data_IF_615480970006
#
_entry.id   IF_615480970006
#
_cell.length_a   1.000
_cell.length_b   1.000
_cell.length_c   1.000
_cell.angle_alpha   90.00
_cell.angle_beta   90.00
_cell.angle_gamma   90.00
#
_symmetry.space_group_name_H-M   'P 1'
#
loop_
_entity.id
_entity.type
_entity.pdbx_description
1 polymer ?
#
# COMPACT_ATOMS: atom_id res chain seq x y z
N UNK A 1 -15.05 -4.86 5.98
CA UNK A 1 -16.84 -5.62 6.03
C UNK A 1 -16.13 -6.73 6.13
N UNK A 2 -15.78 -7.19 4.98
CA UNK A 2 -15.16 -8.25 4.64
C UNK A 2 -14.51 -9.44 6.11
N UNK A 3 -13.61 -8.96 6.03
CA UNK A 3 -12.96 -9.09 7.70
C UNK A 3 -14.03 -9.41 8.56
N UNK A 4 -14.81 -8.38 9.06
CA UNK A 4 -15.56 -8.62 10.48
C UNK A 4 -16.75 -9.75 10.34
N UNK A 5 -16.96 -9.90 8.92
CA UNK A 5 -17.81 -11.16 8.58
C UNK A 5 -17.38 -12.22 9.54
N UNK A 6 -16.03 -12.55 9.11
CA UNK A 6 -15.19 -13.60 9.87
C UNK A 6 -15.26 -13.93 10.82
N UNK A 7 -15.08 -12.54 12.12
CA UNK A 7 -14.58 -12.73 13.37
C UNK A 7 -16.53 -12.57 14.22
N UNK A 8 -17.17 -12.87 13.44
CA UNK A 8 -18.47 -12.64 14.09
C UNK A 8 -18.67 -14.41 14.20
N UNK A 9 -18.71 -15.29 15.62
CA UNK A 9 -19.19 -16.71 15.76
C UNK A 9 -20.41 -16.62 15.34
N UNK A 10 -20.54 -17.71 14.66
CA UNK A 10 -22.01 -18.19 14.24
C UNK A 10 -22.25 -19.36 14.72
N UNK A 11 -21.85 -20.07 15.78
CA UNK A 11 -21.43 -21.28 16.55
C UNK A 11 -21.01 -21.11 17.80
N UNK A 12 -21.16 -21.17 18.77
CA UNK A 12 -20.45 -21.17 20.26
C UNK A 12 -19.97 -22.48 20.25
N UNK A 13 -20.17 -23.97 20.35
CA UNK A 13 -19.65 -24.95 20.06
C UNK A 13 -18.04 -25.13 19.11
N UNK A 14 -18.62 -24.47 17.82
CA UNK A 14 -17.12 -24.55 16.71
C UNK A 14 -16.82 -23.41 16.77
N UNK A 15 -15.94 -22.50 17.46
CA UNK A 15 -15.48 -21.35 17.46
C UNK A 15 -14.51 -21.12 16.12
N UNK A 16 -15.10 -21.06 15.11
CA UNK A 16 -14.01 -20.57 14.08
C UNK A 16 -13.91 -19.27 13.91
N UNK A 17 -12.92 -18.79 13.98
CA UNK A 17 -12.89 -16.94 13.20
C UNK A 17 -11.33 -16.42 12.71
N UNK A 18 -11.52 -15.86 11.68
CA UNK A 18 -10.38 -15.00 11.23
C UNK A 18 -8.91 -14.81 12.18
N UNK A 19 -8.17 -14.88 12.20
CA UNK A 19 -6.81 -14.36 12.64
C UNK A 19 -6.24 -13.20 11.81
N UNK A 20 -6.07 -12.19 13.03
CA UNK A 20 -5.21 -11.30 12.48
C UNK A 20 -4.11 -11.37 12.97
N UNK A 21 -2.73 -11.60 12.50
CA UNK A 21 -1.14 -11.45 12.59
C UNK A 21 -0.81 -10.06 12.19
N UNK A 22 0.08 -8.68 13.07
CA UNK A 22 0.39 -7.69 12.28
C UNK A 22 1.86 -7.91 12.80
N UNK A 23 2.99 -7.45 12.38
CA UNK A 23 4.65 -7.21 12.10
C UNK A 23 4.12 -5.61 12.32
N UNK A 24 4.70 -4.97 13.01
CA UNK A 24 4.97 -3.44 12.85
C UNK A 24 5.77 -2.50 13.98
N UNK A 25 5.98 -1.33 13.39
CA UNK A 25 7.38 -0.50 13.99
C UNK A 25 5.93 0.26 15.39
N UNK A 26 5.42 0.57 14.99
CA UNK A 26 4.49 1.58 15.55
C UNK A 26 2.72 1.23 15.82
N UNK A 27 2.14 1.32 17.00
CA UNK A 27 1.10 0.39 17.44
C UNK A 27 -0.53 0.97 16.22
N UNK A 28 -0.76 0.81 15.25
CA UNK A 28 -1.46 0.95 14.38
C UNK A 28 -3.11 0.45 14.96
N UNK A 29 -4.56 1.43 14.77
CA UNK A 29 -5.54 0.64 14.45
C UNK A 29 -5.71 -0.75 14.41
N UNK A 30 -5.38 -1.28 13.24
CA UNK A 30 -4.67 -3.05 13.27
C UNK A 30 -4.31 -3.51 13.86
N UNK A 31 -2.99 -3.21 14.35
CA UNK A 31 -2.08 -3.51 15.48
C UNK A 31 -2.92 -3.91 16.52
N UNK A 32 -3.34 -2.71 17.20
CA UNK A 32 -4.54 -2.79 18.68
C UNK A 32 -5.53 -3.65 18.21
N UNK A 33 -6.27 -4.17 17.63
CA UNK A 33 -6.94 -5.38 16.86
C UNK A 33 -6.96 -6.78 16.76
N UNK A 34 -5.30 -7.26 16.21
CA UNK A 34 -4.55 -7.93 16.09
C UNK A 34 -4.83 -9.14 17.16
N UNK A 35 -4.84 -10.46 16.71
CA UNK A 35 -4.80 -11.46 17.52
C UNK A 35 -3.48 -11.40 18.35
N UNK A 36 -2.30 -11.57 17.52
CA UNK A 36 -1.17 -11.54 17.68
C UNK A 36 0.20 -10.51 16.83
N UNK A 37 0.66 -9.34 18.06
CA UNK A 37 0.68 -8.35 17.59
C UNK A 37 2.46 -8.47 17.80
N UNK A 38 3.54 -8.41 16.71
CA UNK A 38 4.81 -8.51 16.92
C UNK A 38 5.03 -6.80 16.76
N UNK A 39 6.53 -6.21 17.60
CA UNK A 39 6.89 -5.41 17.01
C UNK A 39 8.20 -5.96 16.30
N UNK A 40 8.52 -4.98 15.33
CA UNK A 40 9.67 -5.00 14.39
C UNK A 40 9.71 -3.80 14.21
N UNK A 41 11.27 -3.45 13.98
CA UNK A 41 11.85 -2.08 13.35
C UNK A 41 11.60 -1.82 11.74
N UNK A 42 11.32 -0.85 11.31
CA UNK A 42 11.06 -0.55 10.16
C UNK A 42 12.32 -1.14 9.08
N UNK A 43 13.93 -1.30 9.70
CA UNK A 43 14.76 -1.95 8.87
C UNK A 43 14.85 -2.76 8.46
N UNK A 44 13.67 -3.55 9.48
CA UNK A 44 13.37 -5.22 9.79
C UNK A 44 12.86 -5.67 8.83
N UNK A 45 11.67 -4.77 7.92
CA UNK A 45 10.71 -5.21 7.46
C UNK A 45 10.76 -6.31 5.97
N UNK A 46 11.86 -6.07 5.66
CA UNK A 46 12.23 -6.74 4.21
C UNK A 46 13.22 -7.91 4.51
N UNK A 47 13.43 -8.29 6.08
CA UNK A 47 13.74 -9.35 6.54
C UNK A 47 13.03 -10.27 7.16
N UNK A 48 11.98 -9.65 7.56
CA UNK A 48 10.68 -9.92 7.91
C UNK A 48 9.59 -10.71 6.78
N UNK A 49 9.81 -9.68 5.50
CA UNK A 49 9.19 -10.33 4.68
C UNK A 49 10.06 -11.98 3.95
N UNK A 50 10.86 -11.87 4.00
CA UNK A 50 12.02 -13.44 3.07
C UNK A 50 11.73 -14.13 4.05
N UNK A 51 11.84 -13.84 5.52
CA UNK A 51 11.45 -15.13 6.11
C UNK A 51 10.44 -15.84 6.35
N UNK A 52 9.29 -14.83 6.43
CA UNK A 52 7.77 -15.61 6.11
C UNK A 52 7.51 -16.44 4.87
N UNK A 53 8.44 -15.57 3.36
CA UNK A 53 8.06 -16.20 2.04
C UNK A 53 8.97 -17.76 2.65
N UNK A 54 10.15 -17.62 3.22
CA UNK A 54 11.22 -18.84 3.04
C UNK A 54 10.37 -19.99 3.85
N UNK A 55 9.15 -19.49 5.22
CA UNK A 55 8.80 -20.43 5.77
C UNK A 55 7.77 -20.91 5.01
N UNK A 56 7.07 -20.53 3.94
CA UNK A 56 6.29 -20.35 3.29
C UNK A 56 6.47 -21.74 2.06
N UNK A 57 7.55 -21.33 1.70
CA UNK A 57 8.08 -21.73 0.13
C UNK A 57 8.75 -23.44 1.04
N UNK A 58 9.35 -23.37 1.86
CA UNK A 58 9.88 -24.78 2.49
C UNK A 58 8.44 -25.27 2.50
N UNK A 59 7.19 -25.31 2.88
CA UNK A 59 5.80 -25.68 3.52
C UNK A 59 5.28 -26.40 1.69
N UNK A 60 5.58 -25.52 0.44
CA UNK A 60 5.18 -25.46 -0.39
C UNK A 60 6.14 -26.35 -1.62
N UNK A 61 7.42 -26.66 -1.18
CA UNK A 61 8.50 -27.07 -1.64
C UNK A 61 9.27 -26.49 -3.34
N UNK A 62 9.02 -24.98 -2.92
CA UNK A 62 9.59 -24.00 -3.37
C UNK A 62 10.72 -23.45 -3.14
N UNK A 63 11.68 -22.99 -4.04
CA UNK A 63 13.10 -22.42 -3.89
C UNK A 63 12.59 -21.09 -2.42
N UNK A 64 13.84 -20.92 -1.61
CA UNK A 64 14.04 -20.06 -0.31
C UNK A 64 14.99 -19.05 -1.38
N UNK A 65 15.03 -17.82 -0.46
CA UNK A 65 15.80 -16.43 -0.80
C UNK A 65 16.90 -16.71 0.12
N UNK A 66 18.13 -16.07 -0.16
CA UNK A 66 18.81 -15.75 0.81
C UNK A 66 18.39 -14.92 1.61
N UNK A 67 18.63 -15.12 2.84
CA UNK A 67 18.59 -14.12 4.08
C UNK A 67 19.84 -14.00 5.36
N UNK A 68 20.28 -12.87 5.20
CA UNK A 68 21.37 -12.73 6.18
C UNK A 68 20.87 -12.15 7.37
N UNK A 69 19.56 -11.87 7.98
CA UNK A 69 19.34 -10.71 8.77
C UNK A 69 18.34 -11.47 9.63
N UNK A 70 18.26 -10.99 10.99
CA UNK A 70 17.96 -11.30 12.04
C UNK A 70 17.13 -10.22 12.91
N UNK A 71 15.72 -10.50 13.40
CA UNK A 71 14.60 -9.53 13.80
C UNK A 71 15.31 -9.39 15.38
N UNK A 72 15.32 -8.32 15.76
CA UNK A 72 16.03 -7.88 17.56
C UNK A 72 14.82 -8.93 18.52
N UNK A 73 13.92 -8.50 17.72
CA UNK A 73 12.60 -8.83 18.69
C UNK A 73 12.41 -10.97 18.39
N UNK A 74 13.30 -11.37 19.19
CA UNK A 74 13.66 -12.83 19.83
C UNK A 74 11.39 -13.52 19.27
N UNK A 75 10.54 -13.11 19.62
CA UNK A 75 9.65 -13.57 19.75
C UNK A 75 8.66 -13.08 18.32
N UNK A 76 9.12 -12.19 17.93
CA UNK A 76 9.11 -12.03 16.03
C UNK A 76 9.76 -13.23 15.40
N UNK A 77 10.96 -12.87 15.54
CA UNK A 77 12.01 -14.10 14.99
C UNK A 77 11.15 -15.60 14.77
N UNK A 78 10.92 -15.94 15.78
CA UNK A 78 10.60 -17.03 16.08
C UNK A 78 9.17 -17.45 15.42
N UNK A 79 8.19 -16.69 14.76
CA UNK A 79 7.03 -16.50 14.97
C UNK A 79 6.52 -17.08 13.55
N UNK A 80 7.35 -17.02 12.38
CA UNK A 80 7.41 -17.20 10.91
C UNK A 80 6.87 -18.45 11.31
N UNK A 81 7.58 -19.54 11.67
CA UNK A 81 7.17 -20.81 11.45
C UNK A 81 5.78 -21.29 11.48
N UNK A 82 5.56 -20.80 12.92
CA UNK A 82 4.09 -21.09 13.02
C UNK A 82 3.00 -20.26 12.04
N UNK A 83 3.46 -19.22 11.90
CA UNK A 83 2.69 -18.84 11.01
C UNK A 83 2.40 -18.69 9.64
N UNK A 84 3.24 -19.46 8.90
CA UNK A 84 3.71 -20.00 7.55
C UNK A 84 2.71 -21.53 7.63
N UNK A 85 2.61 -21.91 9.29
CA UNK A 85 2.03 -23.31 8.74
C UNK A 85 0.61 -23.15 9.03
N UNK A 86 0.03 -22.11 10.13
CA UNK A 86 -1.01 -21.19 10.00
C UNK A 86 -1.80 -21.00 8.77
N UNK A 87 -1.26 -20.33 7.85
CA UNK A 87 -1.80 -20.11 6.83
C UNK A 87 -1.70 -21.76 5.62
N UNK A 88 -0.58 -22.05 5.75
CA UNK A 88 -0.60 -23.41 5.19
C UNK A 88 -2.08 -24.27 5.06
N UNK A 89 -2.13 -24.21 6.63
CA UNK A 89 -3.13 -25.35 7.04
C UNK A 89 -4.27 -24.73 6.38
N UNK A 90 -4.67 -23.10 6.47
CA UNK A 90 -5.59 -23.21 5.84
C UNK A 90 -5.75 -22.65 4.70
N UNK A 91 -4.91 -23.15 3.63
CA UNK A 91 -4.37 -23.67 2.04
C UNK A 91 -5.13 -24.42 2.25
N UNK A 92 -4.89 -25.77 2.84
CA UNK A 92 -5.56 -27.30 2.86
C UNK A 92 -6.44 -27.38 3.22
N UNK A 93 -7.27 -26.98 3.66
CA UNK A 93 -8.57 -27.12 4.26
C UNK A 93 -9.32 -26.32 3.30
N UNK A 94 -8.91 -25.72 2.51
CA UNK A 94 -9.84 -24.31 1.35
C UNK A 94 -9.97 -23.31 1.61
N UNK A 95 -9.90 -22.79 2.88
CA UNK A 95 -10.27 -21.49 3.23
C UNK A 95 -9.07 -20.68 2.81
N UNK A 96 -9.45 -19.80 3.29
CA UNK A 96 -8.49 -18.02 2.26
C UNK A 96 -8.08 -17.38 3.56
N UNK A 97 -6.63 -17.10 2.74
CA UNK A 97 -5.95 -16.14 3.44
C UNK A 97 -5.58 -14.94 2.76
N UNK A 98 -4.44 -14.12 3.47
CA UNK A 98 -4.53 -12.97 2.70
C UNK A 98 -3.18 -12.61 3.42
N UNK A 99 -2.06 -12.51 2.72
CA UNK A 99 -0.30 -11.28 3.04
C UNK A 99 -0.54 -10.69 2.11
N UNK A 100 0.01 -8.81 3.05
CA UNK A 100 0.04 -7.95 2.80
C UNK A 100 0.72 -6.99 3.00
N UNK A 101 1.46 -6.15 2.61
CA UNK A 101 2.62 -5.11 3.33
C UNK A 101 2.45 -3.55 2.67
N UNK A 102 2.40 -2.78 3.27
CA UNK A 102 2.96 -1.40 3.23
C UNK A 102 4.09 -0.79 2.30
N UNK A 103 4.88 -1.68 2.68
CA UNK A 103 6.02 -1.52 1.69
C UNK A 103 5.68 -0.61 0.33
N UNK A 104 6.89 0.17 -0.27
CA UNK A 104 7.04 0.82 -1.23
C UNK A 104 8.01 0.13 -2.06
N UNK A 105 8.95 -0.77 -1.75
CA UNK A 105 9.97 -1.11 -2.29
C UNK A 105 9.54 -2.72 -3.15
N UNK A 106 9.47 -2.25 -4.67
CA UNK A 106 8.86 -3.08 -5.27
C UNK A 106 9.77 -4.61 -5.22
N UNK A 107 10.79 -5.32 -4.74
CA UNK A 107 11.48 -6.48 -4.40
C UNK A 107 10.26 -6.85 -3.29
N UNK A 108 9.86 -5.98 -2.26
CA UNK A 108 9.32 -6.84 -1.19
C UNK A 108 8.05 -6.90 -1.72
N UNK A 109 7.19 -6.46 -2.46
CA UNK A 109 5.96 -6.44 -3.31
C UNK A 109 5.92 -7.38 -3.68
N UNK A 110 7.29 -7.70 -4.46
CA UNK A 110 7.14 -9.17 -5.79
C UNK A 110 6.88 -10.54 -4.42
N UNK A 111 8.19 -10.61 -3.53
CA UNK A 111 7.84 -11.46 -2.36
C UNK A 111 6.46 -11.47 -1.86
N UNK A 112 5.98 -10.33 -1.57
CA UNK A 112 4.38 -10.40 -0.93
C UNK A 112 3.51 -11.20 -1.57
N UNK A 113 3.63 -11.13 -3.26
CA UNK A 113 2.78 -11.44 -4.31
C UNK A 113 3.13 -12.96 -4.55
N UNK A 114 4.17 -13.51 -4.27
CA UNK A 114 4.74 -14.25 -4.44
C UNK A 114 4.58 -15.24 -3.24
N UNK A 115 4.22 -14.97 -1.82
CA UNK A 115 3.67 -15.76 -0.69
C UNK A 115 2.01 -16.11 -0.94
N UNK A 116 1.67 -14.82 -1.68
CA UNK A 116 0.31 -15.19 -1.96
C UNK A 116 -0.43 -15.92 -3.18
N UNK A 117 0.79 -15.85 -3.81
CA UNK A 117 0.22 -16.88 -5.25
C UNK A 117 0.67 -18.25 -4.90
N UNK A 118 1.67 -18.98 -3.96
CA UNK A 118 2.12 -20.08 -3.07
C UNK A 118 0.86 -20.35 -2.49
N UNK A 119 0.15 -19.31 -1.70
CA UNK A 119 -1.19 -20.19 -0.93
C UNK A 119 -2.53 -20.08 -1.86
N UNK A 120 -2.43 -19.48 -2.88
CA UNK A 120 -3.75 -19.71 -3.55
C UNK A 120 -4.64 -18.32 -3.98
N UNK A 121 -4.32 -17.47 -3.37
CA UNK A 121 -4.82 -16.46 -2.78
C UNK A 121 -5.42 -15.08 -3.94
N UNK A 122 -5.12 -15.49 -4.86
CA UNK A 122 -5.14 -15.10 -6.21
C UNK A 122 -6.70 -15.70 -6.72
N UNK A 123 -7.84 -14.83 -6.97
CA UNK A 123 -8.99 -15.10 -7.61
C UNK A 123 -9.64 -15.50 -6.63
N UNK A 124 -9.16 -15.50 -5.08
CA UNK A 124 -9.91 -15.32 -3.99
C UNK A 124 -10.08 -14.30 -3.27
N UNK A 125 -9.40 -13.98 -2.58
CA UNK A 125 -9.00 -12.71 -1.51
C UNK A 125 -8.36 -12.08 -2.56
N UNK A 126 -7.93 -12.13 -3.31
CA UNK A 126 -7.24 -10.63 -4.15
C UNK A 126 -7.78 -11.10 -5.80
N UNK A 127 -8.60 -10.30 -5.65
CA UNK A 127 -9.65 -10.21 -6.86
C UNK A 127 -8.88 -8.77 -7.68
N UNK A 128 -8.08 -9.36 -9.31
CA UNK A 128 -7.40 -8.05 -9.68
C UNK A 128 -8.33 -8.08 -10.91
N UNK A 129 -9.77 -8.10 -11.10
CA UNK A 129 -10.97 -7.37 -12.03
C UNK A 129 -11.80 -6.56 -10.86
N UNK A 130 -11.99 -6.56 -10.03
CA UNK A 130 -12.52 -5.30 -9.22
C UNK A 130 -11.58 -4.47 -8.51
N UNK A 131 -10.62 -4.24 -8.47
CA UNK A 131 -9.42 -2.83 -8.01
C UNK A 131 -9.76 -2.27 -7.54
N UNK A 132 -9.46 -1.23 -6.87
CA UNK A 132 -9.16 0.11 -6.17
C UNK A 132 -8.97 0.58 -7.14
N UNK A 133 -9.37 1.96 -7.26
CA UNK A 133 -8.93 3.03 -8.57
C UNK A 133 -8.19 4.07 -7.07
N UNK A 134 -9.11 3.90 -6.01
CA UNK A 134 -7.83 4.73 -5.18
C UNK A 134 -6.33 4.86 -5.29
N UNK A 135 -5.45 5.85 -4.86
CA UNK A 135 -4.23 5.66 -4.78
C UNK A 135 -3.71 4.97 -6.30
N UNK A 136 -3.73 5.49 -7.16
CA UNK A 136 -3.31 4.79 -8.65
C UNK A 136 -2.42 6.04 -8.71
N UNK A 137 -1.44 6.68 -7.99
CA UNK A 137 -0.65 7.48 -8.70
C UNK A 137 0.39 6.34 -8.90
N UNK A 138 1.24 7.05 -10.15
CA UNK A 138 2.50 6.44 -10.61
C UNK A 138 3.43 7.70 -10.93
N UNK A 139 4.57 7.55 -9.90
CA UNK A 139 5.73 8.23 -9.85
C UNK A 139 6.22 8.44 -11.12
N UNK A 140 6.58 7.88 -11.81
CA UNK A 140 6.90 7.88 -13.32
C UNK A 140 6.10 8.97 -14.40
N UNK A 141 4.51 8.99 -14.03
CA UNK A 141 3.72 9.35 -14.78
C UNK A 141 4.06 10.93 -14.52
N UNK A 142 4.60 11.04 -13.31
CA UNK A 142 4.25 12.71 -12.51
C UNK A 142 5.62 13.20 -13.46
N UNK A 143 6.78 12.11 -13.03
CA UNK A 143 8.33 13.15 -13.71
C UNK A 143 8.41 12.90 -15.78
N UNK A 144 7.60 12.39 -16.28
CA UNK A 144 7.40 11.91 -17.52
C UNK A 144 6.59 13.99 -17.91
N UNK A 145 5.38 14.37 -17.00
CA UNK A 145 4.87 15.30 -17.32
C UNK A 145 5.43 16.96 -17.23
N UNK A 146 6.77 16.13 -16.05
CA UNK A 146 7.70 17.42 -15.82
C UNK A 146 8.57 17.64 -17.20
N UNK A 147 8.88 16.67 -17.67
CA UNK A 147 9.44 16.32 -18.66
C UNK A 147 9.11 17.04 -19.65
N UNK A 148 7.33 16.76 -20.46
CA UNK A 148 6.88 17.24 -20.97
C UNK A 148 6.44 18.47 -20.96
N UNK A 149 6.15 19.38 -20.21
CA UNK A 149 5.98 20.79 -19.54
C UNK A 149 7.38 21.57 -19.79
N UNK A 150 8.72 20.82 -19.82
CA UNK A 150 9.77 21.74 -20.02
C UNK A 150 10.09 21.61 -20.93
N UNK A 151 9.82 20.36 -22.11
CA UNK A 151 9.81 20.10 -23.73
C UNK A 151 8.25 21.17 -24.02
N UNK A 152 7.75 21.74 -23.50
CA UNK A 152 6.80 22.67 -24.36
C UNK A 152 6.05 21.60 -24.97
N UNK A 153 5.27 21.05 -25.00
CA UNK A 153 4.70 19.51 -25.22
C UNK A 153 3.38 19.74 -25.31
N UNK A 154 3.24 20.72 -23.49
CA UNK A 154 2.25 20.09 -22.56
C UNK A 154 1.36 21.72 -22.90
N UNK A 155 0.32 21.86 -23.37
CA UNK A 155 -0.60 23.35 -23.50
C UNK A 155 -1.18 23.19 -22.14
N UNK A 156 -1.87 22.78 -21.69
CA UNK A 156 -3.05 22.70 -20.17
C UNK A 156 -2.75 22.05 -19.30
N UNK A 157 -2.86 22.38 -18.06
CA UNK A 157 -2.37 21.78 -17.03
C UNK A 157 -3.55 22.29 -15.90
N UNK A 158 -4.42 21.44 -15.45
CA UNK A 158 -5.56 21.65 -14.17
C UNK A 158 -5.39 20.90 -13.19
N UNK A 159 -4.63 21.15 -12.01
CA UNK A 159 -4.56 20.84 -11.09
C UNK A 159 -5.61 20.71 -10.06
N UNK A 160 -6.19 19.60 -9.80
CA UNK A 160 -7.32 19.50 -8.60
C UNK A 160 -7.28 19.10 -7.51
N UNK A 161 -8.08 19.20 -6.79
CA UNK A 161 -8.03 19.73 -5.05
C UNK A 161 -6.92 20.18 -4.51
N UNK A 162 -6.42 19.95 -3.29
CA UNK A 162 -5.21 20.42 -2.66
C UNK A 162 -3.73 19.81 -3.37
N UNK A 163 -3.85 19.21 -4.35
CA UNK A 163 -2.68 19.01 -4.72
C UNK A 163 -1.32 19.97 -4.82
N UNK A 164 -0.12 19.57 -4.51
CA UNK A 164 0.94 20.71 -4.21
C UNK A 164 1.85 20.20 -4.60
N UNK A 165 2.05 19.87 -6.36
CA UNK A 165 3.26 19.34 -6.78
C UNK A 165 4.72 20.30 -6.51
N UNK A 166 4.44 21.40 -6.51
CA UNK A 166 5.35 22.51 -6.11
C UNK A 166 6.18 22.43 -4.67
N UNK A 167 5.46 22.05 -4.07
CA UNK A 167 6.16 21.46 -2.64
C UNK A 167 6.52 20.06 -2.39
N UNK A 168 5.46 19.28 -2.71
CA UNK A 168 5.77 18.03 -2.29
C UNK A 168 6.85 16.98 -3.33
N UNK A 169 6.84 17.20 -4.07
CA UNK A 169 7.77 16.77 -5.60
C UNK A 169 8.96 17.10 -4.84
N UNK A 170 10.44 15.74 -4.85
CA UNK A 170 11.73 16.00 -4.61
C UNK A 170 12.43 17.62 -5.02
N UNK A 171 11.66 17.63 -7.06
CA UNK A 171 12.51 18.00 -7.69
C UNK A 171 11.61 19.38 -8.46
N UNK A 172 11.03 20.04 -7.22
CA UNK A 172 10.21 21.15 -6.89
C UNK A 172 10.10 21.96 -8.10
N UNK A 173 11.58 22.29 -8.18
CA UNK A 173 12.18 23.01 -9.38
C UNK A 173 12.03 23.10 -10.51
N UNK A 174 11.91 21.83 -10.94
CA UNK A 174 11.66 21.90 -12.25
C UNK A 174 10.04 21.51 -12.83
N UNK A 175 9.65 21.00 -11.54
CA UNK A 175 7.78 21.35 -12.15
C UNK A 175 7.22 22.68 -11.89
N UNK A 176 7.93 23.22 -11.47
CA UNK A 176 7.42 25.06 -11.85
C UNK A 176 8.13 26.24 -12.70
N UNK A 177 9.44 25.43 -12.92
CA UNK A 177 9.67 25.30 -14.18
C UNK A 177 8.73 25.07 -15.45
N UNK A 178 8.76 23.95 -15.52
CA UNK A 178 7.85 23.27 -16.67
C UNK A 178 6.16 24.25 -16.42
N UNK A 179 5.51 24.42 -15.51
CA UNK A 179 4.16 24.87 -14.81
C UNK A 179 4.29 26.42 -15.82
N UNK A 180 5.23 26.80 -15.90
CA UNK A 180 5.57 28.31 -16.45
C UNK A 180 5.26 28.26 -17.63
N UNK A 181 5.97 27.49 -18.59
CA UNK A 181 5.96 27.06 -19.98
C UNK A 181 4.55 27.09 -20.34
N UNK A 182 3.57 26.15 -19.82
CA UNK A 182 2.49 26.05 -20.16
C UNK A 182 1.36 26.92 -20.90
N UNK A 183 0.87 26.97 -21.37
CA UNK A 183 0.27 27.89 -22.67
C UNK A 183 -1.28 28.27 -21.05
N UNK A 184 -2.21 27.36 -20.60
CA UNK A 184 -2.99 27.64 -19.92
C UNK A 184 -2.91 26.82 -18.35
N UNK A 185 -2.66 27.05 -16.76
CA UNK A 185 -2.43 26.63 -16.20
C UNK A 185 -3.76 26.96 -15.17
N UNK A 186 -4.34 25.92 -14.40
CA UNK A 186 -5.55 26.30 -13.98
C UNK A 186 -5.52 25.45 -12.22
N UNK A 187 -5.53 25.84 -11.01
CA UNK A 187 -5.50 25.41 -9.64
C UNK A 187 -6.95 25.73 -9.38
N UNK A 188 -7.30 24.31 -9.02
CA UNK A 188 -9.16 24.36 -8.30
C UNK A 188 -8.47 24.04 -6.78
N UNK A 189 -7.81 24.42 -6.06
CA UNK A 189 -7.43 24.36 -4.60
C UNK A 189 -8.08 25.41 -3.97
N UNK A 190 -8.35 24.47 -2.66
CA UNK A 190 -9.19 25.58 -1.79
C UNK A 190 -8.77 26.47 -1.38
N UNK A 191 -7.68 26.18 -1.21
CA UNK A 191 -6.42 27.22 -0.31
C UNK A 191 -5.18 27.48 -1.18
N UNK A 192 -4.74 28.98 -0.74
CA UNK A 192 -3.23 29.45 -1.44
C UNK A 192 -2.44 28.09 -1.32
N UNK A 193 -1.76 27.86 -2.00
CA UNK A 193 -0.59 26.76 -1.68
C UNK A 193 0.66 27.04 -3.06
N UNK A 194 1.52 26.72 -2.50
CA UNK A 194 2.38 26.85 -3.39
C UNK A 194 2.66 26.41 -4.95
N UNK A 195 1.98 25.59 -5.33
CA UNK A 195 1.33 25.42 -7.08
C UNK A 195 0.78 26.31 -7.20
N UNK A 196 -0.38 26.79 -6.34
CA UNK A 196 -1.17 27.74 -6.97
C UNK A 196 -1.18 28.78 -7.26
N UNK A 197 -0.44 29.68 -6.26
CA UNK A 197 0.56 30.76 -6.95
C UNK A 197 1.39 30.37 -8.40
N UNK A 198 1.44 29.53 -8.58
CA UNK A 198 2.24 29.32 -9.70
C UNK A 198 0.94 29.46 -11.24
N UNK A 199 0.02 28.94 -10.91
CA UNK A 199 -0.81 29.27 -12.33
C UNK A 199 -1.93 30.35 -12.40
N UNK A 200 -1.47 30.24 -13.30
CA UNK A 200 -2.02 31.35 -14.32
C UNK A 200 -3.34 32.03 -13.79
N UNK A 201 -4.40 30.74 -13.23
CA UNK A 201 -5.53 31.12 -12.96
C UNK A 201 -5.73 30.41 -11.79
N UNK A 202 -6.55 30.28 -11.11
CA UNK A 202 -6.61 29.77 -9.61
C UNK A 202 -8.63 29.91 -9.33
N UNK A 203 -9.30 28.74 -9.34
CA UNK A 203 -10.90 28.53 -9.71
C UNK A 203 -10.73 27.95 -8.30
N UNK A 204 -11.12 28.68 -7.18
CA UNK A 204 -11.54 27.14 -5.78
C UNK A 204 -12.41 26.46 -6.11
N UNK A 205 -12.04 24.97 -6.11
CA UNK A 205 -13.34 23.95 -5.79
C UNK A 205 -14.01 24.81 -4.37
N UNK A 206 -15.24 24.14 -4.43
CA UNK A 206 -15.84 23.85 -3.38
C UNK A 206 -15.32 23.20 -1.65
N UNK A 207 -15.59 23.49 -0.49
CA UNK A 207 -14.72 22.49 0.52
C UNK A 207 -15.62 21.45 0.56
N UNK A 208 -15.31 19.81 0.72
CA UNK A 208 -15.53 18.44 0.30
C UNK A 208 -17.37 18.70 1.27
N UNK A 209 -17.06 19.66 2.34
CA UNK A 209 -18.71 19.98 3.11
C UNK A 209 -19.85 20.32 2.83
N UNK A 210 -19.24 21.17 1.33
CA UNK A 210 -20.24 22.18 0.68
C UNK A 210 -20.70 21.35 -0.69
N UNK A 211 -19.97 20.16 -1.07
CA UNK A 211 -20.30 19.75 -2.36
C UNK A 211 -20.96 18.13 -2.48
N UNK A 212 -21.24 18.15 -3.15
CA UNK A 212 -22.05 16.36 -3.30
C UNK A 212 -20.47 15.56 -3.40
N UNK A 213 -20.72 14.36 -3.05
CA UNK A 213 -19.43 13.65 -3.38
C UNK A 213 -20.41 11.87 -3.06
N UNK A 214 -19.69 11.05 -2.98
CA UNK A 214 -19.74 9.69 -3.19
C UNK A 214 -18.81 9.30 -2.67
N UNK A 215 -18.15 9.18 -1.61
CA UNK A 215 -16.74 8.63 -0.94
C UNK A 215 -17.62 7.72 -0.28
#
# INVERSE_FOLDING_TARGET
AAWTKTRKLKDFNKPDMSRLIQYESNMSYTGSNADNRMLIRPSEQGTAIVKLYNAVAALAGASTISSSGSLKNAKAEKSFSSVAQDLWANKNKGQSSLVISDSNNISEQIIINKINDLLGNYGKTIDLNNYSNQRKGVDSDMLDLIKDMNSNVVDVVIIMGDANPAFDLPDSSDFASGLKKVGLSVSLSTNPNETSVLCKYVAPANHFLESWGDA
#
